data_IF_273561963985
#
_entry.id   IF_273561963985
#
_cell.length_a   1.000
_cell.length_b   1.000
_cell.length_c   1.000
_cell.angle_alpha   90.00
_cell.angle_beta   90.00
_cell.angle_gamma   90.00
#
_symmetry.space_group_name_H-M   'P 1'
#
loop_
_entity.id
_entity.type
_entity.pdbx_description
1 polymer ?
#
# COMPACT_ATOMS: atom_id res chain seq x y z
N UNK A 1 -41.12 18.93 -7.99
CA UNK A 1 -40.65 19.76 -6.96
C UNK A 1 -39.23 19.87 -6.95
N UNK A 2 -39.10 20.43 -5.93
CA UNK A 2 -37.93 20.64 -5.45
C UNK A 2 -36.98 19.81 -3.85
N UNK A 3 -37.78 18.49 -4.18
CA UNK A 3 -37.53 17.54 -3.32
C UNK A 3 -36.91 16.21 -3.88
N UNK A 4 -37.51 16.27 -5.23
CA UNK A 4 -36.85 14.80 -6.00
C UNK A 4 -34.95 15.28 -6.70
N UNK A 5 -34.54 16.21 -6.40
CA UNK A 5 -33.40 16.02 -7.26
C UNK A 5 -32.16 15.98 -5.71
N UNK A 6 -32.41 15.79 -4.59
CA UNK A 6 -31.06 15.51 -3.65
C UNK A 6 -30.66 14.36 -3.57
N UNK A 7 -31.60 13.67 -3.37
CA UNK A 7 -31.31 12.16 -3.19
C UNK A 7 -30.34 11.72 -4.20
N UNK A 8 -30.55 11.83 -5.75
CA UNK A 8 -29.85 11.66 -7.05
C UNK A 8 -28.85 12.62 -7.42
N UNK A 9 -28.16 13.58 -6.53
CA UNK A 9 -27.31 14.33 -6.48
C UNK A 9 -26.27 13.64 -5.35
N UNK A 10 -26.74 13.47 -4.24
CA UNK A 10 -26.09 12.48 -3.15
C UNK A 10 -25.22 11.35 -3.70
N UNK A 11 -26.36 10.45 -4.45
CA UNK A 11 -26.01 9.10 -4.93
C UNK A 11 -25.14 9.16 -5.97
N UNK A 12 -24.84 10.04 -6.98
CA UNK A 12 -24.15 10.11 -7.90
C UNK A 12 -22.54 10.95 -7.31
N UNK A 13 -22.84 11.58 -6.20
CA UNK A 13 -21.40 12.30 -5.44
C UNK A 13 -20.69 10.85 -4.82
N UNK A 14 -21.39 9.99 -4.27
CA UNK A 14 -20.96 8.78 -3.62
C UNK A 14 -20.51 7.58 -4.50
N UNK A 15 -20.83 7.40 -5.84
CA UNK A 15 -20.25 6.25 -6.44
C UNK A 15 -19.05 7.31 -7.16
N UNK A 16 -19.05 9.00 -7.13
CA UNK A 16 -17.79 9.38 -7.50
C UNK A 16 -16.77 9.51 -6.61
N UNK A 17 -17.10 9.22 -5.27
CA UNK A 17 -16.10 9.10 -4.31
C UNK A 17 -15.43 8.09 -4.12
N UNK A 18 -16.41 6.37 -4.46
CA UNK A 18 -16.09 5.28 -4.56
C UNK A 18 -15.31 4.64 -5.34
N UNK A 19 -15.74 5.50 -6.60
CA UNK A 19 -14.69 5.33 -7.87
C UNK A 19 -13.32 5.92 -8.12
N UNK A 20 -13.49 6.99 -7.04
CA UNK A 20 -11.93 7.34 -6.65
C UNK A 20 -11.24 6.84 -5.87
N UNK A 21 -11.91 6.15 -4.77
CA UNK A 21 -11.06 5.36 -3.41
C UNK A 21 -10.70 4.25 -4.42
N UNK A 22 -11.36 3.92 -5.34
CA UNK A 22 -10.88 2.02 -6.35
C UNK A 22 -9.68 2.28 -7.04
N UNK A 23 -9.97 3.92 -7.51
CA UNK A 23 -8.86 3.81 -8.12
C UNK A 23 -7.19 4.58 -7.54
N UNK A 24 -7.62 5.47 -6.48
CA UNK A 24 -6.59 5.53 -5.22
C UNK A 24 -5.87 4.59 -5.11
N UNK A 25 -6.58 3.25 -4.53
CA UNK A 25 -6.30 2.36 -3.99
C UNK A 25 -5.31 1.21 -5.23
N UNK A 26 -5.83 1.50 -5.85
CA UNK A 26 -5.21 0.45 -7.78
C UNK A 26 -3.28 0.94 -7.34
N UNK A 27 -3.59 2.48 -7.89
CA UNK A 27 -2.30 3.09 -8.01
C UNK A 27 -1.23 3.19 -6.32
N UNK A 28 -1.93 3.12 -5.63
CA UNK A 28 -1.05 3.00 -3.77
C UNK A 28 -0.59 1.67 -3.92
N UNK A 29 -1.54 0.40 -4.42
CA UNK A 29 -0.72 -0.92 -4.69
C UNK A 29 0.25 -1.04 -5.24
N UNK A 30 0.02 0.03 -6.72
CA UNK A 30 0.71 -0.80 -7.93
C UNK A 30 2.13 0.07 -7.20
N UNK A 31 2.04 1.16 -6.87
CA UNK A 31 3.40 1.70 -6.54
C UNK A 31 4.34 1.28 -5.72
N UNK A 32 3.35 0.72 -4.51
CA UNK A 32 4.31 0.16 -3.20
C UNK A 32 4.67 -1.41 -4.05
N UNK A 33 3.68 -1.84 -4.73
CA UNK A 33 4.49 -3.17 -5.23
C UNK A 33 5.71 -2.92 -6.21
N UNK A 34 6.00 -1.91 -6.88
CA UNK A 34 7.24 -1.96 -7.49
C UNK A 34 8.09 -1.03 -6.13
N UNK A 35 7.74 -0.87 -5.44
CA UNK A 35 8.48 -0.17 -4.06
C UNK A 35 9.44 -1.51 -3.60
N UNK A 36 8.62 -2.64 -3.31
CA UNK A 36 8.83 -3.79 -2.67
C UNK A 36 9.77 -4.51 -3.80
N UNK A 37 9.52 -4.63 -5.20
CA UNK A 37 10.28 -5.44 -5.85
C UNK A 37 11.61 -4.29 -5.92
N UNK A 38 11.85 -3.16 -6.18
CA UNK A 38 13.07 -2.11 -5.98
C UNK A 38 13.57 -2.62 -4.52
N UNK A 39 13.04 -2.87 -3.36
CA UNK A 39 13.73 -3.56 -1.93
C UNK A 39 13.90 -5.06 -2.27
N UNK A 40 13.56 -5.14 -2.96
CA UNK A 40 14.30 -6.65 -3.50
C UNK A 40 15.46 -6.74 -3.92
N UNK A 41 15.63 -5.80 -5.01
CA UNK A 41 16.61 -5.89 -5.41
C UNK A 41 17.69 -4.87 -5.01
N UNK A 42 17.90 -4.15 -4.21
CA UNK A 42 18.84 -3.42 -3.25
C UNK A 42 18.98 -4.41 -2.38
N UNK A 43 18.26 -4.98 -1.74
CA UNK A 43 18.80 -6.46 -0.77
C UNK A 43 19.63 -7.69 -2.06
N UNK A 44 19.40 -7.96 -2.88
CA UNK A 44 19.76 -8.77 -3.66
C UNK A 44 21.16 -7.96 -4.32
N UNK A 45 21.45 -6.78 -4.25
CA UNK A 45 22.33 -6.16 -4.57
C UNK A 45 23.51 -5.91 -3.78
N UNK A 46 22.77 -5.03 -2.42
CA UNK A 46 23.88 -5.60 -1.26
C UNK A 46 24.63 -6.52 -0.73
N UNK A 47 23.47 -7.72 -1.24
CA UNK A 47 24.21 -9.05 -0.18
C UNK A 47 25.28 -9.47 -1.92
N UNK A 48 24.99 -9.50 -2.42
CA UNK A 48 26.19 -9.41 -3.99
C UNK A 48 27.54 -8.86 -3.77
N UNK A 49 27.32 -7.68 -3.23
CA UNK A 49 28.45 -6.41 -2.88
C UNK A 49 29.18 -6.87 -1.84
N UNK A 50 28.51 -7.44 -0.57
CA UNK A 50 29.21 -8.49 0.57
C UNK A 50 30.22 -9.49 -0.02
N UNK A 51 29.12 -10.46 -1.05
CA UNK A 51 29.72 -11.76 -1.35
C UNK A 51 30.78 -11.68 -2.67
N UNK A 52 31.30 -10.50 -2.86
CA UNK A 52 32.29 -9.63 -4.08
C UNK A 52 31.66 -10.81 -5.13
N UNK A 53 30.72 -11.10 -5.66
CA UNK A 53 30.27 -11.69 -6.88
C UNK A 53 30.20 -10.80 -7.82
N UNK A 54 30.82 -11.19 -8.97
CA UNK A 54 30.90 -9.91 -10.21
C UNK A 54 29.32 -10.67 -10.98
N UNK A 55 28.35 -10.11 -11.32
CA UNK A 55 27.69 -10.63 -12.47
C UNK A 55 26.52 -9.50 -12.94
N UNK A 56 25.26 -9.63 -13.38
CA UNK A 56 24.22 -8.98 -13.93
C UNK A 56 24.33 -7.65 -12.83
N UNK A 57 24.48 -7.93 -11.19
CA UNK A 57 23.93 -7.25 -10.53
C UNK A 57 24.43 -5.72 -10.76
N UNK A 58 26.09 -5.90 -11.43
CA UNK A 58 27.00 -4.96 -11.70
C UNK A 58 26.59 -4.12 -12.62
N UNK A 59 25.43 -4.94 -14.11
CA UNK A 59 25.36 -3.43 -14.28
C UNK A 59 24.04 -2.38 -14.03
N UNK A 60 23.53 -2.46 -12.64
CA UNK A 60 22.44 -1.85 -12.23
C UNK A 60 23.25 -0.41 -11.61
N UNK A 61 22.55 0.55 -11.53
CA UNK A 61 22.84 2.05 -10.48
C UNK A 61 23.54 1.58 -9.28
N UNK A 62 24.63 2.72 -8.86
CA UNK A 62 25.04 2.23 -7.37
C UNK A 62 24.28 2.34 -6.38
N UNK A 63 24.32 1.64 -5.22
CA UNK A 63 23.07 0.74 -3.85
C UNK A 63 22.37 2.13 -3.81
N UNK A 64 23.22 3.19 -3.39
CA UNK A 64 23.15 4.80 -3.06
C UNK A 64 21.54 5.17 -3.82
N UNK A 65 22.01 5.14 -5.28
CA UNK A 65 20.94 5.59 -6.39
C UNK A 65 19.43 4.51 -5.92
N UNK A 66 19.69 3.47 -6.11
CA UNK A 66 18.52 2.71 -5.38
C UNK A 66 17.75 2.37 -4.53
N UNK A 67 18.45 2.74 -3.35
CA UNK A 67 17.75 3.16 -1.98
C UNK A 67 17.06 4.46 -2.35
N UNK A 68 17.89 5.45 -2.94
CA UNK A 68 17.01 6.80 -3.46
C UNK A 68 15.57 6.51 -4.08
N UNK A 69 15.77 5.87 -5.19
CA UNK A 69 14.58 5.18 -6.08
C UNK A 69 13.31 4.74 -4.91
N UNK A 70 13.79 4.01 -4.33
CA UNK A 70 13.28 3.24 -3.27
C UNK A 70 12.48 3.95 -2.68
N UNK A 71 12.49 4.96 -1.52
CA UNK A 71 12.24 5.93 -0.90
C UNK A 71 11.50 6.98 -1.36
N UNK A 72 11.84 7.39 -3.09
CA UNK A 72 11.04 7.97 -3.91
C UNK A 72 9.50 7.19 -4.18
N UNK A 73 9.93 6.24 -4.32
CA UNK A 73 8.31 5.12 -4.45
C UNK A 73 7.52 5.21 -2.95
N UNK A 74 7.94 4.74 -2.70
CA UNK A 74 7.19 5.07 -0.82
C UNK A 74 6.71 5.92 -0.47
N UNK A 75 7.68 7.28 -0.69
CA UNK A 75 7.06 8.32 -0.57
C UNK A 75 5.89 8.79 -1.48
N UNK A 76 6.16 8.66 -2.75
CA UNK A 76 4.69 8.50 -3.71
C UNK A 76 3.19 7.82 -3.36
N UNK A 77 4.11 6.32 -2.65
CA UNK A 77 3.11 5.30 -2.69
C UNK A 77 2.09 6.05 -1.22
N UNK A 78 2.77 6.27 -0.13
CA UNK A 78 2.78 6.73 0.82
C UNK A 78 1.44 7.68 0.82
N UNK A 79 1.59 9.24 0.25
CA UNK A 79 0.80 9.95 -0.54
C UNK A 79 -0.90 9.54 -1.05
N UNK A 80 -0.47 8.28 -2.08
CA UNK A 80 -1.82 7.82 -2.76
C UNK A 80 -2.49 6.81 -1.54
N UNK A 81 -1.59 6.29 -0.66
CA UNK A 81 -2.23 5.49 0.15
C UNK A 81 -2.96 6.56 1.27
N UNK A 82 -2.59 7.43 1.64
CA UNK A 82 -2.91 8.65 2.33
C UNK A 82 -4.39 9.04 2.16
N UNK A 83 -4.71 9.38 0.73
CA UNK A 83 -6.08 9.54 0.24
C UNK A 83 -6.39 8.17 -0.04
N UNK A 84 -6.07 7.43 -0.69
CA UNK A 84 -7.25 6.17 -0.41
C UNK A 84 -7.84 6.16 1.06
N UNK A 85 -6.78 6.03 2.00
CA UNK A 85 -7.60 5.66 3.68
C UNK A 85 -8.38 6.65 3.83
N UNK A 86 -7.95 8.29 3.47
CA UNK A 86 -9.15 9.02 3.76
C UNK A 86 -10.57 9.15 2.97
N UNK A 87 -10.77 8.55 1.77
CA UNK A 87 -11.88 8.61 0.88
C UNK A 87 -12.32 7.01 1.33
N UNK A 88 -11.94 6.12 2.31
CA UNK A 88 -12.62 4.67 2.90
C UNK A 88 -12.98 5.16 4.03
N UNK A 89 -12.40 6.28 4.44
CA UNK A 89 -13.10 7.26 5.85
C UNK A 89 -14.28 7.60 5.52
N UNK A 90 -14.01 8.00 4.76
CA UNK A 90 -16.01 9.25 3.99
C UNK A 90 -16.86 7.76 3.86
N UNK A 91 -16.44 6.77 3.04
CA UNK A 91 -17.35 5.82 2.97
C UNK A 91 -17.85 5.18 4.34
N UNK A 92 -16.95 4.93 4.97
CA UNK A 92 -17.35 4.01 6.57
C UNK A 92 -18.23 4.95 7.39
N UNK A 93 -18.73 5.93 7.29
CA UNK A 93 -19.50 6.32 7.66
C UNK A 93 -21.40 6.01 7.80
N UNK A 94 -21.15 5.12 6.54
CA UNK A 94 -22.73 4.76 5.63
C UNK A 94 -22.47 3.80 5.91
N UNK A 95 -21.38 2.65 6.28
CA UNK A 95 -21.24 0.88 6.01
C UNK A 95 -20.38 0.55 7.31
N UNK A 96 -21.18 0.60 8.43
CA UNK A 96 -20.49 -0.29 9.69
C UNK A 96 -20.77 -1.92 9.54
N UNK A 97 -19.86 -2.00 8.45
CA UNK A 97 -19.56 -3.80 8.41
C UNK A 97 -18.39 -4.39 8.95
N UNK A 98 -18.43 -5.48 10.11
CA UNK A 98 -17.04 -5.99 10.51
C UNK A 98 -16.49 -6.12 9.71
N UNK A 99 -16.51 -6.78 8.67
CA UNK A 99 -15.57 -6.99 7.44
C UNK A 99 -14.96 -6.26 6.86
N UNK A 100 -14.63 -4.78 6.66
CA UNK A 100 -14.32 -3.87 6.22
C UNK A 100 -13.32 -3.60 7.59
N UNK A 101 -13.67 -3.55 8.37
CA UNK A 101 -12.94 -3.09 9.52
C UNK A 101 -11.03 -3.71 9.92
N UNK A 102 -11.18 -4.99 9.33
CA UNK A 102 -10.15 -5.53 8.81
C UNK A 102 -8.69 -4.87 7.82
N UNK A 103 -9.90 -5.00 7.55
CA UNK A 103 -8.97 -4.54 6.04
C UNK A 103 -8.59 -2.86 6.63
N UNK A 104 -8.95 -1.76 7.06
CA UNK A 104 -8.50 -0.96 7.58
C UNK A 104 -7.84 -0.48 8.10
N UNK A 105 -7.69 -1.44 9.54
CA UNK A 105 -7.06 -1.83 10.21
C UNK A 105 -5.39 -2.06 9.54
N UNK A 106 -5.31 -3.08 8.92
CA UNK A 106 -4.26 -3.45 8.35
C UNK A 106 -3.47 -2.50 7.50
N UNK A 107 -4.48 -1.74 6.60
CA UNK A 107 -4.17 -0.50 5.78
C UNK A 107 -3.35 0.42 6.54
N UNK A 108 -4.01 1.06 7.94
CA UNK A 108 -3.55 1.41 8.49
C UNK A 108 -2.06 1.71 9.46
N UNK A 109 -1.90 0.02 9.53
CA UNK A 109 -0.98 -0.64 10.52
C UNK A 109 0.37 -0.28 9.09
N UNK A 110 0.16 -1.10 7.80
CA UNK A 110 1.08 -0.39 6.89
C UNK A 110 1.37 0.95 6.38
N UNK A 111 0.06 1.84 6.85
CA UNK A 111 0.75 3.07 6.64
C UNK A 111 1.53 3.85 7.74
N UNK A 112 1.45 3.15 9.48
CA UNK A 112 2.25 3.17 10.29
C UNK A 112 3.90 2.82 10.13
N UNK A 113 3.84 1.68 9.16
CA UNK A 113 4.90 1.39 9.06
C UNK A 113 5.89 1.89 8.32
N UNK A 114 5.46 2.46 7.17
CA UNK A 114 5.44 3.31 6.19
C UNK A 114 6.14 4.50 6.10
N UNK A 115 5.07 5.16 7.56
CA UNK A 115 5.50 6.43 7.74
C UNK A 115 6.85 6.64 9.05
N UNK A 116 6.76 5.74 9.98
CA UNK A 116 7.94 5.09 10.12
C UNK A 116 9.16 4.81 9.60
N UNK A 117 8.71 4.46 8.60
CA UNK A 117 10.29 3.92 7.86
C UNK A 117 10.85 5.32 7.24
N UNK A 118 9.46 6.23 6.80
CA UNK A 118 10.02 7.96 6.07
C UNK A 118 10.87 8.38 7.20
N UNK A 119 10.27 8.62 8.49
CA UNK A 119 10.44 9.40 9.41
C UNK A 119 11.92 8.51 10.27
N UNK A 120 11.98 7.56 10.29
CA UNK A 120 13.17 7.03 10.24
C UNK A 120 14.55 7.49 9.79
N UNK A 121 13.69 7.55 8.45
CA UNK A 121 15.21 7.93 7.06
C UNK A 121 15.52 9.09 7.75
N UNK A 122 14.77 9.90 7.69
CA UNK A 122 14.66 11.35 8.22
C UNK A 122 15.47 11.86 9.38
N UNK A 123 15.43 10.94 10.72
CA UNK A 123 15.69 11.41 12.09
C UNK A 123 16.90 10.51 11.64
N UNK A 124 16.46 9.22 11.43
CA UNK A 124 17.50 8.29 12.06
C UNK A 124 18.81 7.79 10.29
N UNK A 125 18.46 8.26 9.72
CA UNK A 125 19.32 7.93 8.19
C UNK A 125 19.29 6.29 8.28
N UNK A 126 17.98 5.45 7.85
CA UNK A 126 17.53 4.62 8.07
C UNK A 126 18.04 4.53 6.28
N UNK A 127 18.90 2.47 6.45
CA UNK A 127 19.35 2.54 5.08
C UNK A 127 19.35 1.22 5.08
N UNK A 128 19.46 0.80 4.10
CA UNK A 128 20.04 -0.71 3.42
C UNK A 128 19.05 -1.89 4.06
N UNK A 129 19.53 -2.51 4.80
CA UNK A 129 18.71 -3.79 5.42
C UNK A 129 17.34 -3.00 6.17
N UNK A 130 17.23 -2.41 6.65
CA UNK A 130 16.44 -1.57 7.95
C UNK A 130 15.43 -1.17 6.68
N UNK A 131 15.74 -0.63 5.73
CA UNK A 131 15.06 -0.18 4.43
C UNK A 131 14.06 -0.99 3.95
N UNK A 132 14.49 -2.46 3.52
CA UNK A 132 13.71 -3.29 3.13
C UNK A 132 13.24 -4.14 4.12
N UNK A 133 13.50 -4.45 5.05
CA UNK A 133 12.73 -5.19 6.02
C UNK A 133 11.19 -4.75 6.55
N UNK A 134 11.29 -3.01 6.61
CA UNK A 134 10.03 -2.44 6.71
C UNK A 134 9.20 -1.98 5.36
N UNK A 135 9.53 -2.32 4.52
CA UNK A 135 9.46 -1.86 2.92
C UNK A 135 8.80 -3.42 2.52
N UNK A 136 9.24 -4.80 2.92
CA UNK A 136 8.88 -5.75 2.67
C UNK A 136 7.32 -6.08 3.42
N UNK A 137 8.03 -5.57 5.17
CA UNK A 137 6.59 -5.84 5.96
C UNK A 137 5.55 -4.93 5.77
N UNK A 138 5.71 -3.87 5.52
CA UNK A 138 4.42 -2.98 5.08
C UNK A 138 3.77 -3.47 3.77
N UNK A 139 4.51 -3.91 3.03
CA UNK A 139 3.78 -4.68 1.74
C UNK A 139 3.34 -5.84 2.06
N UNK A 140 3.61 -6.40 2.74
CA UNK A 140 3.29 -7.61 3.38
C UNK A 140 1.98 -7.77 4.16
N UNK A 141 1.66 -6.68 4.76
CA UNK A 141 0.61 -6.39 5.59
C UNK A 141 -0.76 -5.85 4.99
N UNK A 142 -0.50 -4.91 3.79
CA UNK A 142 -1.46 -4.63 2.46
C UNK A 142 -1.55 -5.73 1.81
N UNK A 143 -0.76 -7.22 1.34
CA UNK A 143 -1.05 -8.22 0.89
C UNK A 143 -2.06 -9.03 1.58
N UNK A 144 -1.52 -9.16 2.62
CA UNK A 144 -2.81 -10.15 3.96
C UNK A 144 -3.96 -9.12 4.20
N UNK A 145 -4.19 -7.73 3.71
CA UNK A 145 -5.47 -7.32 3.99
C UNK A 145 -6.51 -7.14 2.96
N UNK A 146 -5.40 -6.98 1.42
CA UNK A 146 -6.08 -7.46 0.16
C UNK A 146 -6.53 -8.95 -0.01
N UNK A 147 -5.89 -9.75 0.17
CA UNK A 147 -6.09 -11.00 0.37
C UNK A 147 -6.72 -11.46 1.09
N UNK A 148 -6.98 -11.00 2.58
CA UNK A 148 -8.01 -11.03 4.09
C UNK A 148 -9.33 -11.26 2.91
N UNK A 149 -9.14 -10.54 2.59
CA UNK A 149 -11.04 -9.53 2.32
C UNK A 149 -11.31 -10.37 1.41
N UNK A 150 -10.49 -10.99 -0.23
CA UNK A 150 -11.12 -11.64 -0.89
C UNK A 150 -11.19 -13.27 -0.17
N UNK A 151 -10.37 -13.90 0.56
CA UNK A 151 -10.28 -15.26 0.56
C UNK A 151 -12.04 -15.46 1.99
N UNK A 152 -12.25 -14.32 2.73
CA UNK A 152 -13.56 -14.01 3.57
C UNK A 152 -14.85 -14.22 2.68
N UNK A 153 -14.66 -13.36 1.92
CA UNK A 153 -15.52 -13.62 0.69
C UNK A 153 -16.12 -14.58 0.16
N UNK A 154 -14.86 -15.36 -0.65
CA UNK A 154 -14.77 -16.61 -1.15
C UNK A 154 -15.71 -17.52 -0.24
N UNK A 155 -14.60 -17.85 0.92
CA UNK A 155 -15.27 -18.37 2.10
C UNK A 155 -16.95 -18.49 2.40
N UNK A 156 -17.49 -17.50 2.54
CA UNK A 156 -18.52 -17.28 2.72
C UNK A 156 -19.59 -17.67 1.95
N UNK A 157 -19.34 -16.89 0.65
CA UNK A 157 -20.17 -17.10 -0.44
C UNK A 157 -20.22 -18.83 -0.78
N UNK A 158 -18.96 -19.53 -0.30
CA UNK A 158 -18.89 -21.10 -0.85
C UNK A 158 -19.69 -21.53 0.21
N UNK A 159 -19.78 -21.14 1.71
CA UNK A 159 -20.71 -21.56 2.87
C UNK A 159 -22.00 -21.05 2.77
N UNK A 160 -22.52 -20.45 2.21
CA UNK A 160 -24.02 -20.19 1.56
C UNK A 160 -25.11 -21.34 0.29
N UNK A 161 -23.84 -21.53 -0.47
CA UNK A 161 -23.69 -22.65 -1.93
C UNK A 161 -24.20 -24.11 -1.08
N UNK A 162 -24.00 -24.38 0.08
CA UNK A 162 -23.65 -25.89 0.46
C UNK A 162 -24.87 -25.82 1.83
#
# INVERSE_FOLDING_TARGET
GVLGHEPQARSTTLTAIMQGHILLSLLAYSVLSIAALQALLVFAQDRALRRHRRGILMALPSLQTMENMLFELIGIGMVLLTFAIGTGFIELDNLFDQHVAHKTVLSLMAWAVFAGLLLGRHWRGWRGRTAVKFTLGGFALLLIGFVGSQAVIEFLINRSAS
#
